data_IF_854906026708
#
_entry.id   IF_854906026708
#
_cell.length_a   1.000
_cell.length_b   1.000
_cell.length_c   1.000
_cell.angle_alpha   90.00
_cell.angle_beta   90.00
_cell.angle_gamma   90.00
#
_symmetry.space_group_name_H-M   'P 1'
#
loop_
_entity.id
_entity.type
_entity.pdbx_description
1 polymer ?
#
# COMPACT_ATOMS: atom_id res chain seq x y z
N UNK A 1 20.30 28.70 -8.35
CA UNK A 1 20.37 27.41 -9.07
C UNK A 1 19.23 26.80 -8.60
N UNK A 2 18.62 25.99 -9.39
CA UNK A 2 17.85 25.19 -9.23
C UNK A 2 18.35 23.47 -8.90
N UNK A 3 17.40 22.27 -9.02
CA UNK A 3 17.70 20.86 -9.09
C UNK A 3 17.76 20.71 -10.53
N UNK A 4 18.56 19.68 -10.29
CA UNK A 4 18.49 19.40 -11.61
C UNK A 4 18.28 17.48 -11.40
N UNK A 5 17.07 17.07 -11.95
CA UNK A 5 16.13 15.80 -11.46
C UNK A 5 16.63 14.95 -12.54
N UNK A 6 16.49 13.85 -12.03
CA UNK A 6 16.31 12.68 -12.71
C UNK A 6 15.96 11.85 -12.08
N UNK A 7 14.57 10.82 -13.34
CA UNK A 7 14.05 9.48 -13.30
C UNK A 7 14.08 8.21 -13.74
N UNK A 8 13.48 7.52 -13.84
CA UNK A 8 13.47 6.17 -14.20
C UNK A 8 12.96 5.41 -14.29
N UNK A 9 12.01 4.43 -15.14
CA UNK A 9 11.00 3.53 -15.49
C UNK A 9 11.85 2.21 -14.81
N UNK A 10 12.51 2.11 -14.18
CA UNK A 10 12.95 1.23 -13.20
C UNK A 10 13.09 -0.11 -14.01
N UNK A 11 13.65 -0.10 -14.89
CA UNK A 11 13.96 -1.25 -15.45
C UNK A 11 13.14 -2.04 -16.72
N UNK A 12 11.97 -1.50 -16.69
CA UNK A 12 10.81 -1.91 -17.24
C UNK A 12 10.09 -1.08 -18.38
N UNK A 13 9.45 -0.85 -19.13
CA UNK A 13 8.47 -0.36 -19.85
C UNK A 13 6.94 -0.97 -20.30
N UNK A 14 5.75 -0.24 -20.04
CA UNK A 14 4.44 -0.63 -20.42
C UNK A 14 3.83 -1.84 -19.10
N UNK A 15 2.78 -2.32 -19.30
CA UNK A 15 1.72 -3.12 -18.02
C UNK A 15 2.15 -4.43 -18.44
N UNK A 16 3.04 -5.06 -19.29
CA UNK A 16 3.47 -5.98 -19.09
C UNK A 16 4.36 -6.82 -17.88
N UNK A 17 3.55 -7.79 -17.33
CA UNK A 17 4.73 -8.49 -15.79
C UNK A 17 5.64 -9.09 -16.43
N UNK A 18 5.97 -9.62 -18.00
CA UNK A 18 7.16 -10.36 -17.95
C UNK A 18 8.46 -10.26 -17.79
N UNK A 19 8.46 -8.79 -17.82
CA UNK A 19 9.91 -8.69 -16.93
C UNK A 19 10.33 -8.81 -15.55
N UNK A 20 8.96 -9.13 -14.90
CA UNK A 20 9.52 -9.42 -13.42
C UNK A 20 9.64 -10.53 -13.07
N UNK A 21 10.07 -11.64 -14.97
CA UNK A 21 10.65 -12.94 -14.42
C UNK A 21 12.08 -12.94 -14.55
N UNK A 22 12.86 -11.20 -14.88
CA UNK A 22 14.32 -11.28 -15.47
C UNK A 22 14.74 -10.57 -13.86
N UNK A 23 16.29 -11.43 -13.28
CA UNK A 23 16.43 -11.24 -12.01
C UNK A 23 16.80 -9.95 -11.93
N UNK A 24 17.94 -9.71 -13.30
CA UNK A 24 17.99 -8.03 -13.54
C UNK A 24 17.05 -6.75 -13.36
N UNK A 25 16.04 -7.18 -13.91
CA UNK A 25 15.10 -6.36 -13.76
C UNK A 25 14.55 -5.88 -12.44
N UNK A 26 14.00 -7.48 -11.77
CA UNK A 26 13.78 -7.17 -10.09
C UNK A 26 14.33 -6.84 -9.59
N UNK A 27 15.92 -6.40 -9.54
CA UNK A 27 16.51 -5.64 -8.77
C UNK A 27 16.82 -4.24 -9.15
N UNK A 28 16.42 -4.03 -10.42
CA UNK A 28 16.17 -2.51 -10.98
C UNK A 28 14.61 -1.58 -10.12
N UNK A 29 14.46 -2.84 -10.11
CA UNK A 29 12.71 -2.30 -9.35
C UNK A 29 12.88 -2.32 -7.88
N UNK A 30 13.97 -3.22 -7.68
CA UNK A 30 13.59 -3.25 -6.01
C UNK A 30 14.99 -2.03 -5.05
N UNK A 31 16.19 -2.12 -6.25
CA UNK A 31 17.15 -0.98 -5.46
C UNK A 31 17.50 -0.48 -6.41
N UNK A 32 18.18 -0.80 -7.57
CA UNK A 32 19.22 -0.97 -8.41
C UNK A 32 18.89 0.46 -9.63
N UNK A 33 17.69 0.49 -9.26
CA UNK A 33 17.17 1.40 -10.66
C UNK A 33 17.59 2.48 -10.39
N UNK A 34 17.02 3.36 -9.23
CA UNK A 34 17.64 4.92 -8.69
C UNK A 34 18.92 4.70 -8.25
N UNK A 35 19.58 3.82 -7.74
CA UNK A 35 21.15 3.75 -7.61
C UNK A 35 22.15 4.29 -9.21
N UNK A 36 21.72 3.06 -9.33
CA UNK A 36 22.37 3.73 -11.56
C UNK A 36 21.93 5.11 -11.72
N UNK A 37 20.69 5.51 -11.73
CA UNK A 37 20.12 6.69 -11.90
C UNK A 37 21.07 8.06 -11.24
N UNK A 38 20.97 7.77 -10.10
CA UNK A 38 21.92 8.78 -9.21
C UNK A 38 23.65 9.10 -9.96
N UNK A 39 23.74 8.02 -10.45
CA UNK A 39 25.17 7.80 -10.59
C UNK A 39 25.70 8.35 -11.89
N UNK A 40 24.71 8.01 -12.66
CA UNK A 40 24.95 8.54 -13.63
C UNK A 40 24.48 10.32 -13.62
N UNK A 41 23.06 10.55 -13.15
CA UNK A 41 22.92 11.95 -13.24
C UNK A 41 24.06 12.84 -12.64
N UNK A 42 24.68 12.61 -11.24
CA UNK A 42 25.66 12.78 -10.98
C UNK A 42 27.49 13.49 -11.89
N UNK A 43 27.41 12.05 -12.75
CA UNK A 43 28.07 12.48 -13.75
C UNK A 43 27.85 13.26 -14.56
N UNK A 44 26.60 13.32 -15.33
CA UNK A 44 26.29 14.63 -16.00
C UNK A 44 26.24 15.43 -15.69
N UNK A 45 25.88 15.83 -14.00
CA UNK A 45 25.45 17.34 -13.78
C UNK A 45 27.37 17.73 -14.26
N UNK A 46 28.27 17.12 -13.45
CA UNK A 46 30.09 17.48 -13.25
C UNK A 46 30.22 17.66 -14.92
N UNK A 47 29.97 16.75 -15.80
CA UNK A 47 30.48 16.66 -17.53
C UNK A 47 29.55 18.55 -17.76
N UNK A 48 28.33 18.24 -17.66
CA UNK A 48 27.82 19.57 -18.17
C UNK A 48 27.57 21.04 -17.34
N UNK A 49 28.01 21.11 -16.41
CA UNK A 49 28.20 22.71 -15.46
C UNK A 49 29.43 22.60 -14.81
N UNK A 50 30.45 21.69 -15.35
CA UNK A 50 31.94 21.78 -14.73
C UNK A 50 32.17 21.51 -13.23
N UNK A 51 31.14 21.38 -12.35
CA UNK A 51 31.39 20.85 -11.28
C UNK A 51 30.35 20.01 -10.79
N UNK A 52 30.34 19.34 -9.34
CA UNK A 52 29.93 18.56 -8.68
C UNK A 52 29.12 19.57 -8.07
N UNK A 53 27.95 18.72 -7.83
CA UNK A 53 26.55 18.89 -7.19
C UNK A 53 27.00 19.17 -5.65
N UNK A 54 26.64 20.29 -5.16
CA UNK A 54 26.67 20.44 -3.60
C UNK A 54 26.12 19.95 -2.79
N UNK A 55 24.97 19.37 -2.97
CA UNK A 55 23.82 18.49 -2.25
C UNK A 55 23.38 17.57 -3.22
N UNK A 56 22.65 16.74 -3.00
CA UNK A 56 21.41 15.30 -3.32
C UNK A 56 20.48 15.23 -2.45
N UNK A 57 19.39 15.01 -3.57
CA UNK A 57 17.98 14.81 -2.52
C UNK A 57 17.06 13.45 -3.50
N UNK A 58 16.68 12.91 -2.41
CA UNK A 58 15.78 11.98 -2.85
C UNK A 58 14.08 12.27 -2.08
N UNK A 59 13.08 12.16 -3.17
CA UNK A 59 11.99 12.54 -2.93
C UNK A 59 10.69 11.80 -3.49
N UNK A 60 10.50 10.96 -2.81
CA UNK A 60 9.34 9.91 -3.42
C UNK A 60 8.37 9.53 -2.34
N UNK A 61 6.89 9.10 -3.23
CA UNK A 61 5.75 8.86 -2.43
C UNK A 61 5.53 7.69 -2.95
N UNK A 62 4.55 6.64 -1.98
CA UNK A 62 4.15 5.09 -2.11
C UNK A 62 5.17 4.40 -2.48
N UNK A 63 5.80 3.69 -3.43
CA UNK A 63 6.92 2.95 -3.89
C UNK A 63 7.59 3.89 -4.20
N UNK A 64 7.84 4.85 -5.03
CA UNK A 64 8.66 6.07 -4.64
C UNK A 64 9.30 6.33 -3.04
N UNK A 65 8.23 6.14 -2.21
CA UNK A 65 8.57 6.14 -0.27
C UNK A 65 9.94 4.90 -0.18
N UNK A 66 9.19 3.49 -0.72
CA UNK A 66 10.24 2.78 -0.22
C UNK A 66 11.17 2.45 -0.95
N UNK A 67 11.55 2.84 -2.94
CA UNK A 67 12.68 3.37 -2.66
C UNK A 67 13.91 3.99 -2.59
N UNK A 68 13.46 5.61 -1.66
CA UNK A 68 13.61 6.35 -0.87
C UNK A 68 14.20 5.99 0.34
N UNK A 69 13.16 4.51 0.81
CA UNK A 69 13.89 4.06 2.20
C UNK A 69 15.16 3.09 2.10
N UNK A 70 15.06 2.09 0.72
CA UNK A 70 15.97 1.43 -0.13
C UNK A 70 17.09 1.99 -0.01
N UNK A 71 17.08 3.48 -0.61
CA UNK A 71 18.41 4.08 -1.10
C UNK A 71 19.09 4.31 0.30
N UNK A 72 18.52 5.00 1.57
CA UNK A 72 18.99 4.79 2.84
C UNK A 72 19.60 3.61 3.39
N UNK A 73 18.77 2.60 3.32
CA UNK A 73 19.25 1.24 3.79
C UNK A 73 20.85 0.60 2.76
N UNK A 74 20.56 0.88 1.98
CA UNK A 74 21.76 0.01 0.66
C UNK A 74 22.65 0.84 0.34
N UNK A 75 22.61 2.13 0.00
CA UNK A 75 23.44 3.25 -1.07
C UNK A 75 23.11 4.81 -0.07
N UNK A 76 23.98 4.76 1.75
CA UNK A 76 24.03 5.63 2.29
C UNK A 76 24.88 6.58 1.93
N UNK A 77 25.37 7.23 0.88
CA UNK A 77 26.23 8.04 0.42
C UNK A 77 25.50 8.55 -0.87
N UNK A 78 24.44 8.03 -1.32
CA UNK A 78 24.04 8.55 -2.63
C UNK A 78 22.99 9.74 -2.41
N UNK A 79 22.51 9.98 -1.37
CA UNK A 79 21.62 11.38 -0.92
C UNK A 79 22.28 11.63 -0.08
N UNK A 80 22.20 13.29 0.25
CA UNK A 80 22.68 14.06 1.44
C UNK A 80 21.21 14.51 2.38
N UNK A 81 19.90 14.42 1.73
CA UNK A 81 18.17 14.25 2.36
C UNK A 81 17.79 13.27 1.11
N UNK A 82 16.82 12.77 2.33
CA UNK A 82 16.16 11.75 1.67
C UNK A 82 14.19 12.14 2.34
N UNK A 83 13.23 12.68 1.40
CA UNK A 83 11.75 12.92 1.72
C UNK A 83 11.13 11.22 1.43
N UNK A 84 10.33 10.39 2.40
CA UNK A 84 10.24 9.67 2.25
C UNK A 84 8.56 9.46 2.57
N UNK A 85 7.39 9.52 1.81
CA UNK A 85 6.36 9.97 2.13
C UNK A 85 5.96 8.14 1.61
N UNK A 86 4.64 8.32 2.38
CA UNK A 86 3.70 6.88 2.56
C UNK A 86 4.43 5.75 2.16
N UNK A 87 5.47 5.51 2.58
CA UNK A 87 6.80 4.66 2.10
C UNK A 87 5.85 3.09 2.12
N UNK A 88 5.78 2.21 0.70
CA UNK A 88 5.45 1.16 0.63
C UNK A 88 6.53 0.27 1.26
N UNK A 89 7.05 0.26 2.62
CA UNK A 89 7.83 -0.09 3.24
C UNK A 89 7.97 -1.63 3.34
N UNK A 90 6.39 -2.20 3.30
CA UNK A 90 6.18 -3.55 3.69
C UNK A 90 5.60 -4.18 2.54
N UNK A 91 6.35 -4.08 1.34
CA UNK A 91 6.08 -4.34 0.13
C UNK A 91 5.35 -5.52 -0.08
N UNK A 92 5.89 -6.53 0.78
CA UNK A 92 5.56 -7.84 -0.25
C UNK A 92 3.86 -7.81 1.07
N UNK A 93 4.17 -8.12 2.63
CA UNK A 93 2.85 -8.23 2.86
C UNK A 93 1.85 -7.06 2.50
N UNK A 94 1.72 -5.78 2.55
CA UNK A 94 1.21 -5.15 1.49
C UNK A 94 0.37 -5.67 0.19
N UNK A 95 1.01 -5.64 -0.56
CA UNK A 95 0.82 -6.32 -2.20
C UNK A 95 0.98 -7.78 -2.22
N UNK A 96 0.46 -8.13 -1.04
CA UNK A 96 -0.37 -10.29 -0.83
C UNK A 96 -0.98 -9.62 -0.12
N UNK A 97 -0.98 -10.02 1.85
CA UNK A 97 -1.99 -10.36 2.31
C UNK A 97 -2.88 -8.96 2.25
N UNK A 98 -2.69 -7.94 2.44
CA UNK A 98 -3.26 -6.63 2.59
C UNK A 98 -4.46 -6.58 1.92
N UNK A 99 -4.10 -6.60 -0.10
CA UNK A 99 -4.61 -6.38 -0.60
C UNK A 99 -5.12 -7.20 -1.41
N UNK A 100 -5.26 -8.77 -1.12
CA UNK A 100 -5.91 -9.58 -1.29
C UNK A 100 -6.67 -9.99 -0.42
N UNK A 101 -6.97 -9.63 0.94
CA UNK A 101 -7.59 -9.71 2.15
C UNK A 101 -8.49 -8.62 2.19
N UNK A 102 -8.36 -7.50 0.90
CA UNK A 102 -9.52 -6.41 0.47
C UNK A 102 -10.17 -6.72 -0.76
N UNK A 103 -9.54 -7.53 -1.66
CA UNK A 103 -10.56 -8.28 -2.44
C UNK A 103 -11.49 -9.10 -1.95
N UNK A 104 -11.07 -10.12 -1.28
CA UNK A 104 -11.80 -11.13 -0.79
C UNK A 104 -13.03 -10.51 0.43
N UNK A 105 -12.51 -9.38 1.10
CA UNK A 105 -13.27 -8.96 2.18
C UNK A 105 -14.47 -8.01 1.50
N UNK A 106 -14.78 -7.41 0.22
CA UNK A 106 -15.13 -6.95 -0.88
C UNK A 106 -16.03 -7.79 -1.59
N UNK A 107 -16.29 -8.95 -1.23
CA UNK A 107 -16.47 -9.98 -2.11
C UNK A 107 -18.20 -10.60 -1.43
N UNK A 108 -19.05 -10.66 -2.40
CA UNK A 108 -20.59 -11.76 -2.64
C UNK A 108 -20.11 -13.42 -2.22
N UNK A 109 -18.77 -13.64 -2.78
CA UNK A 109 -18.55 -15.15 -2.39
C UNK A 109 -17.48 -15.58 -1.60
N UNK A 110 -16.58 -14.43 -0.93
CA UNK A 110 -15.24 -14.38 -0.26
C UNK A 110 -14.33 -14.82 -1.01
N UNK A 111 -14.48 -14.97 -1.87
CA UNK A 111 -13.31 -15.05 -3.19
C UNK A 111 -13.13 -14.19 -4.18
N UNK A 112 -12.09 -14.19 -5.56
CA UNK A 112 -12.05 -13.37 -6.38
C UNK A 112 -13.58 -13.64 -7.32
N UNK A 113 -13.97 -14.87 -7.52
CA UNK A 113 -15.14 -14.87 -8.53
C UNK A 113 -16.83 -14.19 -8.17
N UNK A 114 -16.55 -13.64 -6.41
CA UNK A 114 -17.78 -12.32 -6.79
C UNK A 114 -17.73 -11.53 -7.10
N UNK A 115 -18.94 -10.50 -6.70
CA UNK A 115 -19.12 -8.96 -7.10
C UNK A 115 -18.57 -8.69 -5.78
N UNK A 116 -18.09 -7.05 -6.39
CA UNK A 116 -18.25 -6.15 -4.98
C UNK A 116 -19.59 -5.91 -3.96
N UNK A 117 -19.17 -5.87 -2.43
CA UNK A 117 -20.48 -5.65 -1.87
C UNK A 117 -20.44 -3.96 -1.49
N UNK A 118 -19.27 -3.64 -1.02
CA UNK A 118 -19.40 -1.75 -0.72
C UNK A 118 -18.48 -1.22 -2.25
N UNK A 119 -19.65 0.01 -2.19
CA UNK A 119 -19.45 1.21 -3.67
C UNK A 119 -18.70 1.97 -2.90
N UNK A 120 -18.55 2.73 -3.82
CA UNK A 120 -18.31 4.21 -4.02
C UNK A 120 -19.10 5.12 -2.67
N UNK A 121 -20.48 5.14 -3.18
CA UNK A 121 -21.38 5.92 -2.36
C UNK A 121 -21.60 5.69 -1.37
N UNK A 122 -21.18 4.04 -0.57
CA UNK A 122 -21.13 3.38 0.65
C UNK A 122 -20.11 3.96 1.16
N UNK A 123 -18.80 4.30 0.86
CA UNK A 123 -17.74 4.37 1.40
C UNK A 123 -17.75 6.05 2.03
N UNK A 124 -18.41 6.67 1.23
CA UNK A 124 -18.58 7.79 1.13
C UNK A 124 -19.82 8.12 2.70
N UNK A 125 -20.76 7.46 2.71
CA UNK A 125 -21.28 7.35 3.77
C UNK A 125 -20.94 6.44 5.03
N UNK A 126 -20.13 5.74 4.82
CA UNK A 126 -19.27 5.29 5.93
C UNK A 126 -18.02 6.79 6.35
N UNK A 127 -17.72 6.96 5.56
CA UNK A 127 -16.99 8.18 5.75
C UNK A 127 -17.27 9.77 6.54
N UNK A 128 -18.55 10.08 6.45
CA UNK A 128 -19.07 10.76 7.10
C UNK A 128 -19.41 10.25 8.21
N UNK A 129 -19.40 9.23 8.56
CA UNK A 129 -20.17 8.79 10.06
C UNK A 129 -18.86 9.02 10.75
N UNK A 130 -17.71 8.30 9.98
CA UNK A 130 -16.70 8.40 10.95
C UNK A 130 -16.24 10.18 11.22
N UNK A 131 -16.31 10.50 10.31
CA UNK A 131 -15.81 11.94 10.73
C UNK A 131 -16.86 12.53 11.80
N UNK A 132 -18.07 12.54 11.74
CA UNK A 132 -19.27 13.23 12.56
C UNK A 132 -18.83 12.22 13.75
N UNK A 133 -18.20 11.08 14.32
CA UNK A 133 -17.66 10.78 15.19
C UNK A 133 -16.64 10.77 15.99
N UNK A 134 -15.58 10.96 15.17
CA UNK A 134 -14.27 11.32 15.52
C UNK A 134 -13.76 12.77 14.79
N UNK A 135 -13.90 13.21 13.94
CA UNK A 135 -13.42 14.96 13.95
C UNK A 135 -13.67 15.85 14.31
N UNK A 136 -12.71 16.73 14.42
CA UNK A 136 -12.36 17.74 15.11
C UNK A 136 -12.01 17.43 16.87
N UNK A 137 -11.85 16.69 16.85
CA UNK A 137 -11.48 15.94 18.04
C UNK A 137 -10.47 16.74 19.05
N UNK A 138 -9.28 17.04 18.38
CA UNK A 138 -8.50 18.42 18.04
C UNK A 138 -8.46 19.44 19.12
N UNK A 139 -10.10 19.86 19.27
CA UNK A 139 -10.19 21.22 19.49
C UNK A 139 -10.48 22.27 18.77
N UNK A 140 -10.18 21.90 17.53
CA UNK A 140 -10.94 22.31 15.98
C UNK A 140 -12.05 21.95 15.46
N UNK A 141 -13.28 22.55 15.15
CA UNK A 141 -14.31 21.77 14.16
C UNK A 141 -13.94 22.38 12.56
N UNK A 142 -12.87 21.06 12.52
CA UNK A 142 -12.25 21.08 11.11
C UNK A 142 -12.86 20.28 10.05
N UNK A 143 -13.56 19.14 11.23
CA UNK A 143 -14.11 17.76 10.54
C UNK A 143 -12.51 17.09 10.26
N UNK A 144 -11.17 17.57 10.93
CA UNK A 144 -10.26 16.67 10.77
C UNK A 144 -10.19 15.24 11.82
N UNK A 145 -9.23 14.39 11.39
CA UNK A 145 -8.68 13.33 12.38
C UNK A 145 -7.14 13.60 12.84
N UNK A 146 -7.18 14.57 13.67
CA UNK A 146 -5.73 14.80 13.67
C UNK A 146 -4.85 13.58 14.65
N UNK A 147 -5.20 12.63 14.91
CA UNK A 147 -5.30 11.47 15.26
C UNK A 147 -6.09 10.05 15.29
N UNK A 148 -5.97 9.26 14.13
CA UNK A 148 -6.57 8.49 13.56
C UNK A 148 -6.72 7.48 14.54
N UNK A 149 -5.73 6.95 15.81
CA UNK A 149 -5.49 6.08 16.16
C UNK A 149 -6.74 6.26 17.32
N UNK A 150 -7.24 7.27 17.87
CA UNK A 150 -7.70 7.76 19.21
C UNK A 150 -9.36 7.53 18.47
N UNK A 151 -9.72 7.17 17.51
CA UNK A 151 -11.07 6.82 16.91
C UNK A 151 -11.44 5.67 17.56
N UNK A 152 -12.47 6.08 17.88
CA UNK A 152 -13.43 4.35 18.38
C UNK A 152 -14.78 3.94 17.45
N UNK A 153 -14.71 3.92 16.50
CA UNK A 153 -15.76 4.26 15.67
C UNK A 153 -16.07 2.47 15.06
N UNK A 154 -17.12 2.34 15.15
CA UNK A 154 -17.75 0.91 15.19
C UNK A 154 -18.87 0.97 14.10
N UNK A 155 -18.44 0.16 13.02
CA UNK A 155 -19.24 0.47 11.25
C UNK A 155 -20.77 0.06 11.90
N UNK A 156 -20.94 -1.09 12.65
CA UNK A 156 -22.10 -1.50 13.31
C UNK A 156 -23.00 -0.19 13.73
N UNK A 157 -22.68 0.96 14.41
CA UNK A 157 -23.64 1.75 14.38
C UNK A 157 -24.11 2.46 13.35
N UNK A 158 -23.87 2.33 12.25
CA UNK A 158 -24.89 3.08 10.69
C UNK A 158 -25.33 2.02 10.33
N UNK A 159 -25.59 0.42 10.52
CA UNK A 159 -25.82 -0.06 10.05
C UNK A 159 -27.72 0.22 9.92
N UNK A 160 -27.82 0.03 8.82
CA UNK A 160 -29.31 0.11 8.17
C UNK A 160 -30.41 -1.30 9.15
N UNK A 161 -32.15 -0.34 9.54
CA UNK A 161 -32.63 -1.29 9.87
C UNK A 161 -33.13 -2.59 9.06
N UNK A 162 -33.19 -3.16 9.94
CA UNK A 162 -33.49 -4.14 9.48
C UNK A 162 -35.05 -4.64 8.30
N UNK A 163 -34.81 -4.68 7.47
CA UNK A 163 -35.99 -4.85 6.00
C UNK A 163 -35.93 -3.14 5.44
N UNK A 164 -34.87 -2.02 5.81
CA UNK A 164 -34.45 -0.75 5.16
C UNK A 164 -34.94 -0.64 3.68
N UNK A 165 -35.67 0.01 3.15
CA UNK A 165 -35.71 0.05 1.84
C UNK A 165 -35.16 1.27 1.12
N UNK A 166 -34.73 2.39 1.76
CA UNK A 166 -34.15 3.58 1.82
C UNK A 166 -32.43 3.54 2.72
N UNK A 167 -31.77 2.74 2.00
CA UNK A 167 -29.85 2.59 2.03
C UNK A 167 -29.27 4.00 2.54
N UNK A 168 -29.69 4.64 1.62
CA UNK A 168 -28.73 6.13 1.07
C UNK A 168 -28.37 6.43 2.32
N UNK A 169 -28.69 6.49 3.65
CA UNK A 169 -27.59 6.71 4.83
C UNK A 169 -27.03 5.89 5.71
N UNK A 170 -27.02 4.74 5.85
CA UNK A 170 -26.53 3.90 6.02
C UNK A 170 -25.79 2.26 5.30
N UNK A 171 -25.42 1.83 6.09
CA UNK A 171 -24.68 0.18 5.40
C UNK A 171 -25.75 -0.74 5.86
N UNK A 172 -26.03 -1.71 4.65
CA UNK A 172 -26.42 -3.10 5.19
C UNK A 172 -25.54 -3.64 5.98
N UNK A 173 -26.21 -4.87 6.36
CA UNK A 173 -25.32 -6.07 7.06
C UNK A 173 -23.94 -6.66 6.49
N UNK A 174 -24.00 -6.41 5.07
CA UNK A 174 -22.81 -6.84 4.48
C UNK A 174 -22.58 -5.96 4.06
N UNK A 175 -22.27 -4.99 3.83
CA UNK A 175 -21.51 -3.23 3.82
C UNK A 175 -20.73 -3.21 5.25
N UNK A 176 -21.42 -3.45 6.25
CA UNK A 176 -20.89 -3.34 7.67
C UNK A 176 -19.43 -4.20 7.71
N UNK A 177 -19.82 -5.48 7.57
CA UNK A 177 -19.19 -6.57 7.87
C UNK A 177 -17.87 -6.46 6.60
N UNK A 178 -17.73 -6.43 5.57
CA UNK A 178 -16.84 -5.75 4.35
C UNK A 178 -16.04 -4.66 5.08
N UNK A 179 -16.79 -3.45 5.24
CA UNK A 179 -16.24 -2.37 6.07
C UNK A 179 -14.80 -2.64 7.14
N UNK A 180 -16.09 -3.64 8.37
CA UNK A 180 -15.52 -4.19 8.86
C UNK A 180 -13.61 -4.71 8.66
N UNK A 181 -14.17 -5.33 7.80
CA UNK A 181 -12.73 -6.56 7.44
C UNK A 181 -12.05 -6.03 7.00
N UNK A 182 -12.16 -4.58 6.35
CA UNK A 182 -11.33 -3.87 5.29
C UNK A 182 -10.01 -3.04 6.53
N UNK A 183 -10.58 -2.43 7.23
CA UNK A 183 -9.98 -2.25 8.42
C UNK A 183 -9.71 -2.74 9.70
N UNK A 184 -9.87 -4.01 9.84
CA UNK A 184 -9.63 -4.74 10.89
C UNK A 184 -8.28 -6.06 9.84
N UNK A 185 -8.15 -5.82 8.75
CA UNK A 185 -7.25 -6.89 7.97
C UNK A 185 -7.33 -7.94 8.87
N UNK A 186 -6.45 -8.94 7.85
CA UNK A 186 -6.21 -10.96 8.72
C UNK A 186 -6.10 -10.80 10.11
N UNK A 187 -6.32 -12.20 10.56
CA UNK A 187 -5.63 -12.51 11.88
C UNK A 187 -5.77 -14.17 11.67
N UNK A 188 -4.51 -14.73 12.19
CA UNK A 188 -3.95 -15.40 12.72
C UNK A 188 -5.48 -16.71 13.58
N UNK A 189 -6.18 -17.63 12.60
CA UNK A 189 -7.19 -18.33 13.68
C UNK A 189 -6.38 -19.01 15.09
N UNK A 190 -5.42 -19.06 15.26
CA UNK A 190 -5.11 -20.02 16.52
C UNK A 190 -4.53 -18.94 17.46
N UNK A 191 -3.80 -18.16 17.04
CA UNK A 191 -3.22 -17.02 17.81
C UNK A 191 -3.91 -15.82 18.35
N UNK A 192 -4.79 -15.37 17.39
CA UNK A 192 -5.85 -14.18 17.15
C UNK A 192 -4.68 -12.91 16.79
N UNK A 193 -3.41 -13.17 16.60
CA UNK A 193 -2.22 -12.00 16.28
C UNK A 193 -2.51 -12.03 14.83
N UNK A 194 -2.76 -10.50 14.81
CA UNK A 194 -2.16 -9.31 13.88
C UNK A 194 -1.35 -9.80 12.38
N UNK A 195 -2.10 -10.25 11.18
CA UNK A 195 -1.22 -10.88 10.10
C UNK A 195 -0.21 -9.19 9.62
N UNK A 196 -1.00 -8.45 10.12
CA UNK A 196 -0.10 -6.81 9.25
C UNK A 196 0.09 -6.07 9.98
N UNK A 197 1.18 -5.38 9.87
CA UNK A 197 1.68 -4.27 10.94
C UNK A 197 1.05 -3.28 11.21
N UNK A 198 -0.26 -2.95 9.59
CA UNK A 198 -1.13 -1.36 9.60
C UNK A 198 -2.53 -2.31 8.97
N UNK A 199 -3.57 -1.35 9.20
CA UNK A 199 -4.88 -1.44 8.28
C UNK A 199 -4.71 0.09 7.90
N UNK A 200 -5.81 0.35 7.44
CA UNK A 200 -6.52 1.51 7.13
C UNK A 200 -7.16 2.14 8.04
N UNK A 201 -6.52 3.59 7.97
CA UNK A 201 -7.25 4.06 9.70
C UNK A 201 -8.49 4.66 9.20
N UNK A 202 -9.51 5.14 10.46
CA UNK A 202 -10.23 5.99 10.07
C UNK A 202 -10.29 7.51 9.25
N UNK A 203 -11.16 7.52 8.58
CA UNK A 203 -11.10 9.01 8.00
C UNK A 203 -10.49 8.57 6.79
N UNK A 204 -9.74 7.60 6.71
CA UNK A 204 -9.52 6.80 5.12
C UNK A 204 -10.14 6.44 3.89
N UNK A 205 -11.49 6.72 4.35
CA UNK A 205 -12.20 5.48 3.33
C UNK A 205 -12.58 6.63 2.16
N UNK A 206 -12.56 7.95 1.89
CA UNK A 206 -12.63 8.30 1.10
C UNK A 206 -11.70 8.04 0.30
N UNK A 207 -10.11 7.44 0.49
CA UNK A 207 -8.99 7.06 -0.24
C UNK A 207 -9.07 5.68 -0.79
N UNK A 208 -10.39 4.93 -0.32
CA UNK A 208 -11.11 3.63 -0.27
C UNK A 208 -11.42 3.85 -2.14
N UNK A 209 -11.97 4.65 -2.22
CA UNK A 209 -12.80 4.90 -3.63
C UNK A 209 -11.35 4.68 -4.73
N UNK A 210 -11.50 3.74 -5.38
CA UNK A 210 -10.63 3.35 -6.70
C UNK A 210 -9.79 2.61 -6.32
N UNK A 211 -9.55 2.17 -4.56
CA UNK A 211 -8.58 1.49 -4.52
C UNK A 211 -8.90 -0.05 -4.04
N UNK A 212 -9.74 -0.15 -2.63
CA UNK A 212 -11.15 -1.22 -2.13
C UNK A 212 -12.00 -1.18 -2.75
N UNK A 213 -12.52 -0.07 -2.97
CA UNK A 213 -14.03 -0.28 -3.90
C UNK A 213 -14.17 0.63 -5.02
N UNK A 214 -15.27 -0.13 -6.25
CA UNK A 214 -14.60 0.48 -7.49
C UNK A 214 -15.00 1.99 -7.09
N UNK A 215 -14.84 2.84 -8.57
CA UNK A 215 -15.43 4.36 -8.57
C UNK A 215 -16.78 4.07 -9.22
N UNK A 216 -17.32 3.51 -9.09
CA UNK A 216 -18.65 3.27 -9.55
C UNK A 216 -19.88 3.00 -7.85
N UNK A 217 -21.00 3.33 -8.23
CA UNK A 217 -22.03 3.84 -6.82
C UNK A 217 -22.67 2.40 -6.76
N UNK A 218 -23.38 2.16 -5.55
CA UNK A 218 -24.27 0.30 -5.53
C UNK A 218 -25.36 0.37 -5.98
N UNK A 219 -26.24 1.61 -6.80
CA UNK A 219 -26.81 1.59 -7.79
C UNK A 219 -26.70 1.21 -9.51
N UNK A 220 -25.32 1.10 -9.62
CA UNK A 220 -24.53 1.11 -11.22
C UNK A 220 -24.76 -0.05 -11.35
N UNK A 221 -24.12 -1.36 -12.34
CA UNK A 221 -24.15 -2.43 -12.92
C UNK A 221 -23.37 -3.14 -11.76
N UNK A 222 -23.47 -4.36 -11.48
CA UNK A 222 -22.35 -5.20 -10.71
C UNK A 222 -21.25 -5.10 -11.34
N UNK A 223 -20.16 -4.91 -10.10
CA UNK A 223 -18.48 -4.87 -10.42
C UNK A 223 -17.81 -6.28 -9.98
N UNK A 224 -16.99 -6.77 -11.17
CA UNK A 224 -16.37 -8.37 -10.42
C UNK A 224 -15.49 -7.67 -9.04
N UNK A 225 -15.15 -8.11 -8.58
CA UNK A 225 -14.06 -7.95 -7.48
C UNK A 225 -12.88 -7.82 -8.19
N UNK A 226 -12.35 -8.69 -9.28
CA UNK A 226 -11.42 -8.44 -9.61
C UNK A 226 -11.21 -7.28 -10.62
N UNK A 227 -12.28 -6.31 -10.31
CA UNK A 227 -11.82 -5.01 -11.48
C UNK A 227 -11.15 -4.34 -10.53
N UNK A 228 -11.28 -4.37 -8.95
CA UNK A 228 -10.60 -3.66 -8.08
C UNK A 228 -9.05 -3.37 -8.37
N UNK A 229 -8.37 -2.22 -8.14
CA UNK A 229 -7.22 -1.74 -8.41
C UNK A 229 -6.09 -2.52 -7.35
N UNK A 230 -7.16 -2.99 -6.12
CA UNK A 230 -6.49 -3.84 -5.12
C UNK A 230 -6.14 -5.32 -5.59
N UNK A 231 -7.12 -5.57 -6.69
CA UNK A 231 -6.29 -6.94 -7.50
C UNK A 231 -5.79 -6.39 -8.58
N UNK A 232 -5.47 -5.55 -8.71
CA UNK A 232 -4.15 -5.40 -9.93
C UNK A 232 -2.94 -5.22 -9.28
N UNK A 233 -3.19 -4.24 -7.90
CA UNK A 233 -1.69 -4.87 -7.09
C UNK A 233 -1.45 -6.00 -6.86
N UNK A 234 -2.15 -6.96 -6.33
CA UNK A 234 -1.81 -8.36 -5.94
C UNK A 234 -0.97 -9.52 -7.28
N UNK A 235 -2.16 -8.71 -8.76
CA UNK A 235 -1.57 -10.09 -9.94
C UNK A 235 0.01 -9.15 -10.20
N UNK A 236 -0.05 -7.80 -10.46
CA UNK A 236 1.11 -6.98 -10.78
C UNK A 236 2.19 -7.15 -10.22
N UNK A 237 2.11 -7.33 -8.76
CA UNK A 237 3.30 -7.49 -8.11
C UNK A 237 3.74 -9.17 -7.75
N UNK A 238 2.76 -9.76 -8.21
CA UNK A 238 2.75 -11.11 -8.10
C UNK A 238 4.08 -12.02 -8.19
N UNK A 239 4.31 -12.07 -9.26
CA UNK A 239 6.04 -12.50 -9.33
C UNK A 239 7.74 -11.71 -8.64
N UNK A 240 7.37 -10.80 -8.32
CA UNK A 240 8.01 -10.10 -7.57
C UNK A 240 7.98 -10.54 -6.00
N UNK A 241 6.90 -10.82 -5.29
CA UNK A 241 6.56 -11.39 -4.38
C UNK A 241 7.15 -12.75 -4.22
N UNK A 242 6.29 -13.36 -5.13
CA UNK A 242 6.62 -14.72 -4.95
C UNK A 242 7.35 -16.02 -5.95
N UNK A 243 8.66 -15.16 -6.62
CA UNK A 243 9.76 -15.86 -7.19
C UNK A 243 10.21 -16.70 -6.35
N UNK A 244 11.01 -18.07 -7.12
CA UNK A 244 11.92 -19.20 -6.12
C UNK A 244 10.47 -19.87 -5.40
N UNK A 245 9.20 -19.37 -5.13
CA UNK A 245 8.17 -20.27 -4.09
C UNK A 245 8.03 -22.02 -4.94
N UNK A 246 8.28 -22.88 -4.50
CA UNK A 246 7.83 -23.87 -4.66
C UNK A 246 6.42 -24.71 -5.54
N UNK A 247 5.32 -23.90 -4.38
CA UNK A 247 4.18 -23.71 -4.65
C UNK A 247 3.50 -22.02 -4.46
N UNK A 248 3.56 -21.22 -5.80
CA UNK A 248 3.00 -20.13 -5.65
C UNK A 248 1.57 -19.98 -5.51
N UNK A 249 1.53 -19.33 -4.24
CA UNK A 249 -0.02 -19.46 -3.68
C UNK A 249 -1.13 -18.23 -4.60
N UNK A 250 -2.24 -18.57 -4.45
CA UNK A 250 -3.13 -17.23 -5.39
C UNK A 250 -4.20 -16.48 -4.62
N UNK A 251 -4.81 -15.19 -5.11
CA UNK A 251 -5.16 -14.53 -4.06
C UNK A 251 -6.80 -15.07 -3.05
N UNK A 252 -7.16 -16.35 -3.76
CA UNK A 252 -8.38 -17.09 -2.72
C UNK A 252 -7.38 -17.98 -1.97
N UNK A 253 -5.61 -18.40 -2.29
CA UNK A 253 -4.86 -18.92 -1.39
C UNK A 253 -4.16 -18.59 -0.42
N UNK A 254 -3.92 -17.27 -0.29
CA UNK A 254 -3.05 -16.48 0.46
C UNK A 254 -3.27 -16.88 2.27
N UNK A 255 -2.57 -17.55 2.97
CA UNK A 255 -3.53 -18.00 3.71
C UNK A 255 -3.95 -16.65 4.89
N UNK A 256 -4.52 -16.13 4.55
CA UNK A 256 -5.15 -14.92 5.57
C UNK A 256 -5.08 -15.68 7.14
N UNK A 257 -5.32 -16.26 7.17
CA UNK A 257 -5.37 -17.38 8.30
C UNK A 257 -4.55 -17.94 9.23
N UNK A 258 -3.75 -17.85 8.83
CA UNK A 258 -2.33 -18.48 9.13
C UNK A 258 -1.27 -17.20 9.13
N UNK A 259 -0.51 -17.31 10.64
CA UNK A 259 0.05 -16.59 10.65
C UNK A 259 2.00 -17.18 10.48
N UNK A 260 1.50 -18.34 9.67
CA UNK A 260 3.36 -19.04 9.22
C UNK A 260 3.05 -18.02 7.58
N UNK A 261 1.92 -17.65 7.14
CA UNK A 261 1.79 -16.99 5.27
C UNK A 261 3.81 -16.48 5.82
N UNK A 262 4.08 -15.35 6.51
CA UNK A 262 5.19 -14.75 5.98
C UNK A 262 6.46 -15.50 6.17
N UNK A 263 6.55 -16.50 7.04
CA UNK A 263 7.59 -17.46 6.95
C UNK A 263 7.77 -18.13 5.69
N UNK A 264 6.32 -18.81 4.96
CA UNK A 264 6.47 -20.07 4.29
C UNK A 264 6.69 -19.11 2.49
N UNK A 265 6.04 -17.74 2.73
CA UNK A 265 5.83 -17.68 0.90
C UNK A 265 6.92 -16.15 0.96
N UNK A 266 7.10 -15.25 1.88
CA UNK A 266 7.26 -14.29 1.80
C UNK A 266 8.90 -13.78 2.67
N UNK A 267 9.36 -14.69 3.35
CA UNK A 267 10.97 -14.50 4.03
C UNK A 267 11.44 -14.66 3.24
N UNK A 268 11.65 -15.69 2.48
CA UNK A 268 13.06 -15.49 1.44
C UNK A 268 13.54 -14.40 0.29
N UNK A 269 12.30 -13.19 -0.35
CA UNK A 269 12.38 -12.41 -0.69
C UNK A 269 12.56 -11.09 -0.36
N UNK A 270 12.24 -11.12 1.33
CA UNK A 270 12.30 -10.05 2.37
C UNK A 270 13.50 -9.29 1.79
N UNK A 271 14.88 -9.77 1.79
CA UNK A 271 15.66 -8.59 2.02
C UNK A 271 15.79 -7.93 0.23
N UNK A 272 15.15 -8.37 -0.75
CA UNK A 272 14.92 -7.62 -2.04
C UNK A 272 13.81 -6.58 -2.19
N UNK A 273 12.68 -7.03 -1.88
CA UNK A 273 11.40 -6.24 -2.09
C UNK A 273 10.87 -5.09 -0.63
N UNK A 274 11.46 -5.28 0.51
CA UNK A 274 10.71 -4.88 1.87
C UNK A 274 12.14 -4.13 2.06
N UNK A 275 11.73 -2.86 2.29
CA UNK A 275 12.42 -1.49 3.00
C UNK A 275 12.53 -1.39 4.77
N UNK A 276 12.49 -2.50 5.33
CA UNK A 276 11.79 -2.38 6.36
C UNK A 276 13.03 -2.79 7.33
N UNK A 277 14.50 -2.55 6.28
CA UNK A 277 15.52 -2.65 8.04
C UNK A 277 15.90 -0.93 8.55
N UNK A 278 15.34 -1.51 10.28
CA UNK A 278 15.39 -0.54 10.69
C UNK A 278 17.20 0.12 11.40
N UNK A 279 18.34 -0.30 11.05
CA UNK A 279 19.28 0.32 10.96
C UNK A 279 20.05 1.10 9.62
N UNK A 280 19.55 1.80 10.16
CA UNK A 280 20.23 3.52 9.29
C UNK A 280 21.53 3.67 9.71
N UNK A 281 22.55 3.49 10.61
CA UNK A 281 23.22 3.85 10.96
C UNK A 281 24.83 4.45 9.81
N UNK A 282 24.63 3.24 9.05
CA UNK A 282 25.56 3.72 7.79
C UNK A 282 24.82 5.17 7.09
N UNK A 283 23.79 5.35 7.20
CA UNK A 283 23.08 6.42 6.44
C UNK A 283 23.52 7.79 8.07
N UNK A 284 23.08 8.11 8.75
CA UNK A 284 23.36 8.41 9.72
C UNK A 284 24.80 8.64 9.63
N UNK A 285 25.76 8.30 9.47
CA UNK A 285 27.29 8.19 9.52
C UNK A 285 28.16 9.06 8.43
N UNK A 286 26.99 8.52 7.06
CA UNK A 286 27.43 9.72 6.10
C UNK A 286 26.44 10.90 5.79
N UNK A 287 25.77 11.13 7.56
CA UNK A 287 25.54 12.59 7.30
C UNK A 287 24.40 12.94 6.92
N UNK A 288 23.90 11.86 6.40
CA UNK A 288 22.42 11.97 5.47
C UNK A 288 20.76 12.27 6.79
N UNK A 289 20.10 12.63 6.07
CA UNK A 289 18.78 13.10 6.55
C UNK A 289 17.57 12.34 6.07
N UNK A 290 16.64 11.89 7.19
CA UNK A 290 15.33 11.38 6.35
C UNK A 290 14.09 11.96 6.54
N UNK A 291 13.12 12.36 6.25
CA UNK A 291 12.00 12.80 6.54
C UNK A 291 10.89 11.70 5.90
#
# INVERSE_FOLDING_TARGET
GGFVTAATDMGHTGSDATWSSDTQKQADFAYRGQHITTLAAKKLIKSYYGQAQKYSYFVGCSDGGREALMAAQRYPNDYNGIVAGAPAAHFQTQNSLYHGWSVVSNSTTGDNTGNVVLYADKAKVLHKAVVAACGGTSGAPDGLLADPRTCNFNPVSIQCAAGATDTSNCLTAAEVTTASRIYSGPTDTTTGKRMLAGSPQFGSEANWIGVEVPNSNSTDAPAPVTSLFSNMIVTGAYNLIFTGSPTMPNINTFGYHDGNFYTDYLAANHPLNDATNPDLSAFQKAGGKLI
#
